data_IF_193470740761
#
_entry.id   IF_193470740761
#
_cell.length_a   1.000
_cell.length_b   1.000
_cell.length_c   1.000
_cell.angle_alpha   90.00
_cell.angle_beta   90.00
_cell.angle_gamma   90.00
#
_symmetry.space_group_name_H-M   'P 1'
#
loop_
_entity.id
_entity.type
_entity.pdbx_description
1 polymer ?
#
# COMPACT_ATOMS: atom_id res chain seq x y z
N UNK A 1 -4.86 30.55 -3.16
CA UNK A 1 -5.04 29.07 -3.45
C UNK A 1 -3.46 28.40 -4.24
N UNK A 2 -2.28 27.74 -3.91
CA UNK A 2 -1.23 27.90 -5.05
C UNK A 2 -1.51 26.83 -6.21
N UNK A 3 -1.16 27.40 -7.57
CA UNK A 3 -0.95 26.29 -8.21
C UNK A 3 -0.41 25.33 -8.45
N UNK A 4 -0.76 24.02 -8.37
CA UNK A 4 -0.22 22.63 -8.39
C UNK A 4 0.48 22.17 -9.88
N UNK A 5 1.55 22.33 -10.15
CA UNK A 5 1.97 22.16 -11.15
C UNK A 5 1.26 21.37 -12.08
N UNK A 6 0.83 20.38 -11.63
CA UNK A 6 -0.38 19.43 -13.07
C UNK A 6 -1.41 19.17 -12.21
N UNK A 7 -2.51 19.55 -13.04
CA UNK A 7 -3.74 18.74 -13.21
C UNK A 7 -3.92 18.55 -15.03
N UNK A 8 -2.89 17.88 -15.36
CA UNK A 8 -2.76 17.74 -16.95
C UNK A 8 -3.57 16.33 -17.50
N UNK A 9 -3.76 16.15 -18.88
CA UNK A 9 -4.31 15.10 -19.28
C UNK A 9 -2.44 14.77 -20.50
N UNK A 10 -2.14 13.92 -20.46
CA UNK A 10 -0.99 13.68 -21.31
C UNK A 10 -0.94 14.52 -22.80
N UNK A 11 0.51 15.08 -22.81
CA UNK A 11 0.44 15.64 -24.21
C UNK A 11 0.49 14.62 -25.42
N UNK A 12 0.63 13.62 -25.41
CA UNK A 12 1.16 12.66 -26.60
C UNK A 12 -0.18 11.77 -26.77
N UNK A 13 -1.68 11.72 -25.88
CA UNK A 13 -2.52 10.61 -26.42
C UNK A 13 -3.67 11.56 -25.16
N UNK A 14 -3.46 12.24 -25.17
CA UNK A 14 -4.33 13.41 -24.09
C UNK A 14 -5.33 12.49 -22.88
N UNK A 15 -4.76 11.27 -22.48
CA UNK A 15 -5.08 10.56 -21.29
C UNK A 15 -4.92 11.10 -19.73
N UNK A 16 -5.93 11.07 -19.06
CA UNK A 16 -5.47 11.89 -18.03
C UNK A 16 -4.86 11.40 -16.90
N UNK A 17 -4.05 11.95 -16.40
CA UNK A 17 -3.18 12.06 -15.06
C UNK A 17 -2.87 12.16 -14.19
N UNK A 18 -2.62 11.43 -13.16
CA UNK A 18 -2.59 11.43 -11.75
C UNK A 18 -1.49 12.45 -10.99
N UNK A 19 -1.59 12.94 -9.81
CA UNK A 19 -0.54 13.92 -9.60
C UNK A 19 0.78 13.70 -9.21
N UNK A 20 1.41 12.57 -9.85
CA UNK A 20 2.85 12.25 -9.76
C UNK A 20 3.26 10.71 -10.85
N UNK A 21 2.94 11.11 -11.75
CA UNK A 21 3.25 9.75 -13.02
C UNK A 21 4.63 9.76 -13.64
N UNK A 22 5.98 9.48 -13.60
CA UNK A 22 6.99 9.60 -14.24
C UNK A 22 6.75 9.19 -15.98
N UNK A 23 5.58 8.11 -16.21
CA UNK A 23 5.05 8.16 -17.40
C UNK A 23 3.52 7.92 -17.53
N UNK A 24 3.49 8.15 -18.72
CA UNK A 24 1.62 8.02 -19.26
C UNK A 24 1.46 6.82 -19.02
N UNK A 25 0.23 6.48 -18.14
CA UNK A 25 -0.08 5.66 -18.29
C UNK A 25 -0.94 4.67 -19.23
N UNK A 26 -1.83 5.63 -20.07
CA UNK A 26 -2.39 5.71 -21.49
C UNK A 26 -1.52 4.63 -22.55
N UNK A 27 0.14 5.55 -22.96
CA UNK A 27 0.63 5.35 -23.95
C UNK A 27 2.16 5.24 -23.79
N UNK A 28 2.28 5.02 -22.07
CA UNK A 28 3.80 4.68 -22.21
C UNK A 28 5.01 5.86 -22.36
N UNK A 29 4.76 7.08 -22.73
CA UNK A 29 5.37 7.95 -22.53
C UNK A 29 5.63 8.89 -21.47
N UNK A 30 7.40 8.93 -21.44
CA UNK A 30 7.71 9.12 -20.51
C UNK A 30 7.62 11.01 -20.20
N UNK A 31 7.46 11.18 -18.86
CA UNK A 31 7.08 12.46 -18.71
C UNK A 31 8.13 13.35 -17.58
N UNK A 32 9.35 12.59 -17.38
CA UNK A 32 10.07 13.09 -16.71
C UNK A 32 10.74 14.46 -16.96
N UNK A 33 10.73 14.44 -18.64
CA UNK A 33 11.48 15.83 -19.26
C UNK A 33 10.33 16.83 -19.31
N UNK A 34 9.16 16.49 -18.68
CA UNK A 34 8.34 17.77 -18.45
C UNK A 34 8.38 18.89 -17.54
N UNK A 35 9.28 18.61 -16.17
CA UNK A 35 9.40 18.57 -15.44
C UNK A 35 10.19 20.19 -15.49
N UNK A 36 9.84 20.97 -15.87
CA UNK A 36 9.92 22.70 -16.02
C UNK A 36 10.08 23.16 -14.76
N UNK A 37 10.94 24.01 -14.31
CA UNK A 37 11.45 24.33 -13.06
C UNK A 37 10.23 25.17 -12.12
N UNK A 38 9.73 24.43 -11.33
CA UNK A 38 8.50 25.32 -10.56
C UNK A 38 9.44 26.89 -10.00
N UNK A 39 8.70 27.72 -10.59
CA UNK A 39 9.37 28.98 -9.70
C UNK A 39 9.63 28.90 -8.38
N UNK A 40 11.07 28.80 -7.61
CA UNK A 40 11.08 28.75 -5.92
C UNK A 40 10.39 30.21 -5.36
N UNK A 41 9.28 29.69 -4.88
CA UNK A 41 8.44 30.76 -4.13
C UNK A 41 9.10 31.05 -2.72
N UNK A 42 9.00 32.71 -2.51
CA UNK A 42 9.33 32.87 -1.12
C UNK A 42 9.48 31.99 -0.25
N UNK A 43 10.55 31.80 0.49
CA UNK A 43 10.54 31.20 1.91
C UNK A 43 9.80 32.12 3.21
N UNK A 44 8.29 31.35 3.83
CA UNK A 44 7.64 31.35 4.49
C UNK A 44 8.53 31.57 6.13
N UNK A 45 9.67 32.82 6.16
CA UNK A 45 9.32 33.06 7.17
C UNK A 45 8.19 33.15 8.79
N UNK A 46 7.98 32.28 9.37
CA UNK A 46 6.97 32.19 10.74
C UNK A 46 7.47 32.56 11.84
N UNK A 47 8.44 34.14 11.59
CA UNK A 47 8.38 34.10 13.00
C UNK A 47 7.11 34.38 13.85
N UNK A 48 6.51 33.43 15.13
CA UNK A 48 5.68 33.99 15.62
C UNK A 48 6.68 33.64 17.00
N UNK A 49 6.29 34.21 18.40
CA UNK A 49 6.84 34.50 19.43
C UNK A 49 5.96 33.08 20.40
N UNK A 50 7.25 32.30 21.21
CA UNK A 50 6.71 31.44 22.02
C UNK A 50 6.09 31.85 23.18
N UNK A 51 4.87 31.79 23.66
CA UNK A 51 4.34 32.46 24.65
C UNK A 51 4.74 31.12 25.25
N UNK A 52 4.86 31.02 26.86
CA UNK A 52 5.62 29.92 27.90
C UNK A 52 3.65 29.67 28.31
N UNK A 53 3.93 28.24 27.60
CA UNK A 53 2.68 27.70 28.94
C UNK A 53 2.90 27.10 30.00
N UNK A 54 2.05 27.74 30.93
CA UNK A 54 2.62 27.36 32.35
C UNK A 54 2.14 25.96 32.59
N UNK A 55 3.61 25.31 33.23
CA UNK A 55 4.05 24.24 34.04
C UNK A 55 2.76 23.45 34.35
N UNK A 56 2.25 22.74 33.86
CA UNK A 56 1.01 21.82 35.53
C UNK A 56 1.89 21.08 36.29
N UNK A 57 1.14 20.99 37.21
CA UNK A 57 2.39 21.17 38.63
C UNK A 57 1.95 19.02 38.90
N UNK A 58 2.82 18.32 39.21
CA UNK A 58 2.72 16.70 39.24
C UNK A 58 1.87 16.77 40.17
N UNK A 59 1.17 15.74 40.21
CA UNK A 59 0.35 15.08 41.07
C UNK A 59 1.26 14.00 42.17
N UNK A 60 1.43 14.18 43.33
CA UNK A 60 1.80 12.89 44.08
C UNK A 60 1.45 11.63 43.61
N UNK A 61 2.10 10.18 43.43
CA UNK A 61 1.67 9.37 43.07
C UNK A 61 1.78 8.57 44.38
N UNK A 62 0.70 7.92 44.71
CA UNK A 62 0.33 6.88 45.28
C UNK A 62 1.72 6.01 45.55
N UNK A 63 2.21 5.25 46.56
CA UNK A 63 2.96 4.42 46.61
C UNK A 63 2.36 2.86 46.73
N UNK A 64 2.76 1.94 45.75
CA UNK A 64 1.92 0.59 45.85
C UNK A 64 2.64 -0.16 46.77
N UNK A 65 2.34 -0.94 47.66
CA UNK A 65 2.62 -2.30 48.06
C UNK A 65 3.66 -2.84 47.27
N UNK A 66 5.55 -3.10 48.07
CA UNK A 66 6.17 -4.28 47.51
C UNK A 66 5.50 -5.36 47.46
N UNK A 67 5.63 -6.29 46.47
CA UNK A 67 5.76 -7.84 46.20
C UNK A 67 7.21 -8.21 46.44
N UNK A 68 7.65 -9.38 46.80
CA UNK A 68 9.01 -9.99 47.60
C UNK A 68 9.65 -10.26 46.45
N UNK A 69 11.03 -9.90 46.82
CA UNK A 69 12.02 -10.42 45.92
C UNK A 69 12.24 -11.84 45.82
N UNK A 70 12.36 -12.39 44.39
CA UNK A 70 13.17 -13.71 44.47
C UNK A 70 14.80 -13.41 44.48
N UNK A 71 15.09 -14.63 45.39
CA UNK A 71 16.66 -14.38 45.82
C UNK A 71 17.44 -14.67 44.24
N UNK A 72 18.94 -13.54 44.50
CA UNK A 72 19.37 -14.39 43.30
C UNK A 72 20.54 -15.21 43.68
N UNK A 73 20.11 -16.29 43.12
CA UNK A 73 21.14 -17.33 43.44
C UNK A 73 22.62 -16.40 42.50
N UNK A 74 23.38 -16.47 43.13
CA UNK A 74 25.29 -16.34 42.56
C UNK A 74 25.54 -17.81 41.33
N UNK A 75 25.96 -17.67 40.46
CA UNK A 75 26.95 -18.28 39.60
C UNK A 75 27.90 -17.92 38.86
N UNK A 76 28.66 -17.93 39.86
CA UNK A 76 30.32 -17.84 39.63
C UNK A 76 30.90 -18.95 38.50
N UNK A 77 31.50 -18.54 37.11
CA UNK A 77 32.62 -18.74 36.45
C UNK A 77 32.16 -19.73 35.84
N UNK A 78 32.53 -19.42 34.35
CA UNK A 78 33.32 -20.14 32.96
C UNK A 78 33.57 -19.00 32.20
N UNK A 79 35.12 -18.68 32.85
CA UNK A 79 36.65 -19.05 31.83
C UNK A 79 36.70 -18.71 30.70
N UNK A 80 36.81 -17.61 30.02
CA UNK A 80 38.47 -17.36 28.95
C UNK A 80 38.35 -17.40 27.66
N UNK A 81 37.49 -19.18 27.31
CA UNK A 81 37.88 -19.51 26.44
C UNK A 81 37.19 -19.17 24.96
N UNK A 82 35.96 -18.20 25.23
CA UNK A 82 35.44 -18.00 23.74
C UNK A 82 36.14 -17.07 22.88
N UNK A 83 37.39 -16.15 23.85
CA UNK A 83 38.02 -15.00 22.85
C UNK A 83 38.77 -15.70 21.69
N UNK A 84 39.87 -16.66 21.64
CA UNK A 84 40.44 -17.32 21.20
C UNK A 84 39.75 -18.04 19.83
N UNK A 85 38.64 -18.67 19.78
CA UNK A 85 37.40 -19.08 19.02
C UNK A 85 37.41 -17.80 18.04
N UNK A 86 36.90 -16.89 18.33
CA UNK A 86 36.14 -15.44 17.75
C UNK A 86 37.26 -15.22 17.34
N UNK A 87 38.92 -15.05 17.84
CA UNK A 87 39.85 -14.48 16.23
C UNK A 87 40.22 -15.60 15.76
N UNK A 88 40.11 -16.71 15.80
CA UNK A 88 40.54 -17.79 14.55
C UNK A 88 39.56 -17.78 13.61
N UNK A 89 38.07 -17.50 14.20
CA UNK A 89 37.26 -17.39 12.98
C UNK A 89 36.96 -15.70 12.03
N UNK A 90 37.28 -14.93 12.64
CA UNK A 90 37.51 -13.43 12.12
C UNK A 90 38.98 -13.84 10.80
N UNK A 91 39.80 -14.59 11.41
CA UNK A 91 41.42 -14.44 10.20
C UNK A 91 40.91 -15.61 9.37
N UNK A 92 40.18 -16.52 9.49
CA UNK A 92 39.37 -17.06 8.56
C UNK A 92 38.35 -17.01 7.37
N UNK A 93 37.87 -15.42 8.11
CA UNK A 93 36.79 -14.79 6.99
C UNK A 93 37.89 -13.53 6.43
N UNK A 94 38.39 -13.22 6.65
CA UNK A 94 39.89 -11.99 6.70
C UNK A 94 40.50 -13.14 5.37
N UNK A 95 40.76 -14.16 5.55
CA UNK A 95 41.36 -15.29 4.18
C UNK A 95 40.65 -15.28 3.29
N UNK A 96 39.22 -15.63 3.24
CA UNK A 96 38.11 -16.19 2.32
C UNK A 96 37.95 -14.07 1.55
N UNK A 97 37.46 -13.58 2.05
CA UNK A 97 37.43 -12.21 1.51
C UNK A 97 38.84 -11.90 0.89
N UNK A 98 39.94 -11.96 0.47
CA UNK A 98 41.05 -11.75 -0.41
C UNK A 98 41.52 -12.66 -1.24
N UNK A 99 41.01 -14.23 -0.96
CA UNK A 99 40.64 -15.23 -1.58
C UNK A 99 39.63 -14.70 -2.83
N UNK A 100 38.32 -14.32 -2.57
CA UNK A 100 37.62 -14.31 -3.70
C UNK A 100 37.63 -12.89 -4.15
N UNK A 101 38.67 -11.88 -3.70
CA UNK A 101 38.69 -10.77 -4.66
C UNK A 101 39.95 -10.97 -5.55
N UNK A 102 41.36 -11.81 -5.12
CA UNK A 102 42.20 -12.64 -6.15
C UNK A 102 41.69 -13.14 -7.54
N UNK A 103 40.49 -14.08 -7.62
CA UNK A 103 40.08 -14.64 -8.68
C UNK A 103 39.14 -14.40 -9.50
N UNK A 104 38.49 -13.13 -9.00
CA UNK A 104 37.64 -12.10 -9.80
C UNK A 104 38.25 -11.65 -11.45
N UNK A 105 38.81 -12.82 -11.98
CA UNK A 105 38.67 -11.92 -13.86
C UNK A 105 38.13 -11.16 -14.21
N UNK A 106 38.26 -9.85 -14.91
CA UNK A 106 37.00 -9.29 -15.52
C UNK A 106 36.75 -10.06 -16.67
N UNK A 107 35.44 -10.23 -16.71
CA UNK A 107 35.10 -10.82 -17.70
C UNK A 107 34.51 -9.99 -18.66
N UNK A 108 35.03 -10.18 -19.97
CA UNK A 108 34.87 -9.24 -21.31
C UNK A 108 33.96 -9.09 -21.24
N UNK A 109 33.46 -7.83 -21.49
CA UNK A 109 32.40 -7.09 -22.18
C UNK A 109 31.85 -7.21 -23.65
N UNK A 110 31.11 -7.95 -23.36
CA UNK A 110 30.46 -9.26 -24.60
C UNK A 110 29.49 -7.95 -25.39
N UNK A 111 28.72 -7.74 -25.98
CA UNK A 111 28.09 -6.66 -26.31
C UNK A 111 26.52 -6.97 -25.75
N UNK A 112 25.66 -5.80 -25.90
CA UNK A 112 24.64 -6.07 -24.95
C UNK A 112 23.54 -6.94 -26.06
N UNK A 113 23.47 -7.94 -25.57
CA UNK A 113 22.29 -8.71 -26.34
C UNK A 113 21.13 -7.72 -26.92
N UNK A 114 20.67 -7.84 -28.34
CA UNK A 114 19.96 -6.91 -29.14
C UNK A 114 18.53 -7.18 -28.20
N UNK A 115 18.07 -5.71 -27.82
CA UNK A 115 16.30 -6.53 -27.06
C UNK A 115 15.44 -6.80 -27.77
N UNK A 116 15.29 -8.13 -27.90
CA UNK A 116 14.04 -8.89 -28.51
C UNK A 116 13.23 -8.36 -27.46
N UNK A 117 12.25 -7.55 -28.23
CA UNK A 117 11.16 -6.95 -28.18
C UNK A 117 10.01 -7.76 -27.88
N UNK A 118 9.61 -9.07 -26.53
CA UNK A 118 8.86 -9.84 -26.21
C UNK A 118 7.89 -9.04 -26.75
N UNK A 119 6.93 -9.95 -27.14
CA UNK A 119 5.63 -9.21 -27.52
C UNK A 119 4.51 -9.03 -26.36
N UNK A 120 4.67 -7.66 -26.16
CA UNK A 120 3.69 -7.78 -24.91
C UNK A 120 2.09 -8.43 -24.81
N UNK A 121 1.97 -9.07 -23.77
CA UNK A 121 0.46 -9.69 -23.76
C UNK A 121 -0.88 -8.84 -24.07
N UNK A 122 -1.99 -9.59 -24.72
CA UNK A 122 -2.83 -8.92 -25.27
C UNK A 122 -3.55 -8.19 -23.76
N UNK A 123 -4.06 -7.21 -23.88
CA UNK A 123 -4.98 -6.74 -22.95
C UNK A 123 -6.16 -7.45 -22.38
N UNK A 124 -6.50 -7.64 -21.34
CA UNK A 124 -7.43 -8.54 -20.71
C UNK A 124 -8.73 -7.24 -20.65
N UNK A 125 -9.82 -8.22 -20.89
CA UNK A 125 -11.18 -7.21 -20.36
C UNK A 125 -12.06 -7.33 -19.84
N UNK A 126 -12.36 -7.18 -18.66
CA UNK A 126 -13.16 -7.97 -17.36
C UNK A 126 -14.22 -6.61 -17.22
N UNK A 127 -15.41 -6.83 -17.24
CA UNK A 127 -16.69 -6.19 -17.00
C UNK A 127 -16.48 -4.97 -17.84
N UNK A 128 -16.04 -5.07 -18.68
CA UNK A 128 -15.58 -3.65 -19.75
C UNK A 128 -14.34 -2.76 -19.62
N UNK A 129 -13.65 -3.36 -18.09
CA UNK A 129 -12.42 -2.55 -18.04
C UNK A 129 -11.51 -2.96 -19.21
N UNK A 130 -10.24 -2.71 -19.03
CA UNK A 130 -9.14 -2.86 -20.08
C UNK A 130 -7.88 -2.95 -19.55
N UNK A 131 -7.21 -3.84 -19.24
CA UNK A 131 -5.86 -4.04 -18.35
C UNK A 131 -4.76 -4.17 -19.49
N UNK A 132 -4.42 -3.08 -19.57
CA UNK A 132 -3.58 -2.76 -20.28
C UNK A 132 -2.12 -3.77 -20.32
N UNK A 133 -1.43 -4.04 -19.43
CA UNK A 133 -0.46 -4.71 -19.34
C UNK A 133 -0.93 -6.14 -18.95
N UNK A 134 -1.93 -6.49 -19.56
CA UNK A 134 -2.81 -8.24 -19.59
C UNK A 134 -3.31 -8.67 -18.04
N UNK A 135 -2.71 -9.75 -17.90
CA UNK A 135 -3.44 -10.34 -16.32
C UNK A 135 -2.82 -9.74 -15.23
N UNK A 136 -1.76 -9.45 -15.17
CA UNK A 136 -0.37 -8.63 -14.43
C UNK A 136 -0.63 -6.87 -14.07
N UNK A 137 -1.25 -6.79 -13.09
CA UNK A 137 -1.77 -5.04 -13.02
C UNK A 137 -2.05 -4.74 -11.24
N UNK A 138 -1.83 -3.27 -11.23
CA UNK A 138 -1.84 -2.75 -10.02
C UNK A 138 -3.06 -2.23 -9.21
N UNK A 139 -3.28 -2.93 -8.18
CA UNK A 139 -4.63 -3.03 -7.87
C UNK A 139 -5.52 -1.30 -7.79
N UNK A 140 -4.52 -0.17 -7.04
CA UNK A 140 -5.06 0.75 -6.87
C UNK A 140 -4.88 1.73 -8.56
N UNK A 141 -4.46 1.76 -9.21
CA UNK A 141 -4.52 1.99 -10.92
C UNK A 141 -5.80 1.90 -11.49
N UNK A 142 -6.48 0.94 -11.30
CA UNK A 142 -7.64 0.56 -11.85
C UNK A 142 -9.21 1.56 -10.94
N UNK A 143 -8.82 2.01 -10.06
CA UNK A 143 -10.07 2.17 -8.95
C UNK A 143 -10.49 3.71 -9.76
N UNK A 144 -9.91 4.52 -10.68
CA UNK A 144 -10.93 5.28 -11.14
C UNK A 144 -12.02 4.25 -12.45
N UNK A 145 -11.30 3.65 -13.41
CA UNK A 145 -12.08 3.06 -14.18
C UNK A 145 -13.48 1.98 -13.67
N UNK A 146 -13.43 1.36 -12.47
CA UNK A 146 -14.21 0.62 -11.39
C UNK A 146 -15.04 1.79 -11.03
N UNK A 147 -14.59 2.82 -10.08
CA UNK A 147 -15.57 4.41 -9.91
C UNK A 147 -16.51 4.44 -11.01
N UNK A 148 -15.96 4.39 -12.05
CA UNK A 148 -17.02 4.75 -13.61
C UNK A 148 -17.62 3.94 -14.15
N UNK A 149 -17.48 2.81 -13.37
CA UNK A 149 -18.07 0.89 -13.92
C UNK A 149 -19.74 1.10 -13.47
N UNK A 150 -19.47 1.28 -11.71
CA UNK A 150 -20.52 0.98 -10.89
C UNK A 150 -21.46 1.94 -11.09
N UNK A 151 -21.43 3.14 -11.48
CA UNK A 151 -22.28 4.04 -11.67
C UNK A 151 -22.54 4.35 -13.02
N UNK A 152 -24.00 4.55 -13.78
CA UNK A 152 -24.17 4.36 -14.65
C UNK A 152 -23.87 6.09 -14.75
N UNK A 153 -23.90 6.33 -16.40
CA UNK A 153 -23.42 7.63 -17.01
C UNK A 153 -24.83 8.85 -16.80
N UNK A 154 -24.65 9.72 -15.77
CA UNK A 154 -25.50 10.60 -15.84
C UNK A 154 -26.59 10.42 -14.06
N UNK A 155 -26.32 9.52 -13.36
CA UNK A 155 -26.35 9.57 -11.99
C UNK A 155 -25.37 10.39 -11.44
N UNK A 156 -26.30 10.74 -10.10
CA UNK A 156 -25.67 12.17 -9.00
C UNK A 156 -25.61 11.04 -8.20
N UNK A 157 -24.95 10.01 -8.11
CA UNK A 157 -24.55 9.22 -6.75
C UNK A 157 -23.53 9.43 -6.72
N UNK A 158 -23.21 9.43 -5.15
CA UNK A 158 -21.89 9.98 -3.96
C UNK A 158 -21.40 8.56 -4.04
N UNK A 159 -20.13 7.85 -4.63
CA UNK A 159 -19.56 6.78 -4.08
C UNK A 159 -18.61 6.98 -3.50
N UNK A 160 -18.22 6.10 -2.39
CA UNK A 160 -17.09 5.81 -1.76
C UNK A 160 -16.80 4.88 -1.11
N UNK A 161 -15.43 4.78 -1.34
CA UNK A 161 -14.50 3.41 -1.43
C UNK A 161 -15.15 2.90 0.15
N UNK A 162 -15.42 1.56 0.40
CA UNK A 162 -15.63 0.95 1.86
C UNK A 162 -13.99 -0.24 1.89
N UNK A 163 -13.36 -0.60 1.02
CA UNK A 163 -12.20 -1.66 1.25
C UNK A 163 -11.52 -2.41 -0.15
N UNK A 164 -10.31 -2.66 -0.42
CA UNK A 164 -10.23 -3.12 -1.35
C UNK A 164 -9.36 -4.87 -0.81
N UNK A 165 -10.06 -5.88 -1.40
CA UNK A 165 -9.56 -7.08 -0.88
C UNK A 165 -8.33 -7.81 -2.39
N UNK A 166 -7.57 -7.90 -2.36
CA UNK A 166 -6.32 -8.36 -3.14
C UNK A 166 -6.17 -9.78 -2.40
N UNK A 167 -6.31 -11.11 -3.16
CA UNK A 167 -6.08 -12.53 -3.42
C UNK A 167 -4.84 -12.53 -4.35
N UNK A 168 -3.49 -13.37 -3.58
CA UNK A 168 -3.07 -14.27 -4.52
C UNK A 168 -1.66 -13.20 -4.89
N UNK A 169 -1.30 -12.02 -4.47
CA UNK A 169 -0.34 -10.78 -5.30
C UNK A 169 1.23 -11.88 -4.91
N UNK A 170 2.06 -11.48 -5.84
CA UNK A 170 3.85 -11.70 -5.42
C UNK A 170 3.96 -10.30 -6.68
N UNK A 171 5.60 -10.32 -6.11
CA UNK A 171 6.22 -9.32 -6.85
C UNK A 171 5.45 -8.26 -6.72
N UNK A 172 4.47 -7.96 -5.95
CA UNK A 172 4.03 -6.44 -6.18
C UNK A 172 2.97 -6.50 -7.28
N UNK A 173 2.80 -7.39 -7.83
CA UNK A 173 1.69 -7.71 -8.90
C UNK A 173 0.22 -8.77 -8.23
N UNK A 174 -0.93 -8.53 -9.29
CA UNK A 174 -1.63 -9.25 -8.97
C UNK A 174 -1.87 -9.97 -10.34
N UNK A 175 -1.32 -11.09 -10.61
CA UNK A 175 -1.57 -12.05 -11.64
C UNK A 175 -2.80 -12.59 -12.33
N UNK A 176 -4.20 -12.57 -12.57
CA UNK A 176 -5.44 -12.89 -12.50
C UNK A 176 -5.60 -14.03 -13.56
N UNK A 177 -4.39 -14.51 -13.81
CA UNK A 177 -4.06 -15.24 -14.73
C UNK A 177 -4.09 -17.13 -13.85
N UNK A 178 -3.20 -16.46 -12.35
CA UNK A 178 -2.69 -17.22 -10.87
C UNK A 178 -4.37 -17.59 -10.81
N UNK A 179 -3.99 -18.96 -10.50
CA UNK A 179 -5.22 -19.87 -9.51
C UNK A 179 -5.12 -18.92 -8.40
N UNK A 180 -6.69 -18.92 -8.32
CA UNK A 180 -7.10 -17.99 -6.70
C UNK A 180 -6.57 -16.31 -6.50
N UNK A 181 -6.12 -15.79 -7.85
CA UNK A 181 -5.67 -14.68 -7.56
C UNK A 181 -7.18 -13.81 -8.03
N UNK A 182 -7.15 -12.51 -7.25
CA UNK A 182 -8.52 -11.85 -7.29
C UNK A 182 -8.38 -10.38 -6.48
N UNK A 183 -8.83 -9.22 -7.21
CA UNK A 183 -9.26 -8.34 -6.75
C UNK A 183 -10.84 -7.87 -6.56
N UNK A 184 -11.18 -7.57 -5.24
CA UNK A 184 -12.54 -7.02 -5.18
C UNK A 184 -12.68 -6.29 -4.33
N UNK A 185 -12.90 -4.64 -5.06
CA UNK A 185 -13.93 -3.54 -4.86
C UNK A 185 -15.10 -3.72 -3.90
N UNK A 186 -15.18 -3.04 -2.65
CA UNK A 186 -16.30 -2.97 -2.19
C UNK A 186 -16.44 -0.69 -1.79
N UNK A 187 -17.48 -0.99 -2.56
CA UNK A 187 -18.04 1.14 -2.56
C UNK A 187 -19.53 0.95 -1.99
N UNK A 188 -19.78 1.99 -1.29
CA UNK A 188 -20.65 2.10 -0.94
C UNK A 188 -21.23 3.64 -2.20
N UNK A 189 -22.61 3.16 -2.74
CA UNK A 189 -23.03 4.11 -3.65
C UNK A 189 -24.42 4.82 -2.62
N UNK A 190 -23.84 5.76 -2.60
CA UNK A 190 -25.61 6.57 -2.14
C UNK A 190 -26.13 7.61 -3.09
N UNK A 191 -27.17 7.15 -3.27
CA UNK A 191 -28.72 7.79 -4.30
C UNK A 191 -28.86 8.96 -3.60
N UNK A 192 -28.90 10.38 -4.69
CA UNK A 192 -29.56 11.32 -4.37
C UNK A 192 -30.63 11.31 -4.86
N UNK A 193 -32.15 10.96 -4.39
CA UNK A 193 -33.54 11.31 -4.82
C UNK A 193 -33.25 13.35 -5.24
N UNK A 194 -33.46 14.21 -6.47
CA UNK A 194 -32.99 15.03 -6.57
C UNK A 194 -34.51 15.56 -6.31
N UNK A 195 -36.18 14.99 -6.01
CA UNK A 195 -36.87 15.24 -5.39
C UNK A 195 -37.20 14.98 -4.20
N UNK A 196 -36.40 14.65 -2.99
CA UNK A 196 -36.57 14.52 -1.91
C UNK A 196 -36.59 15.96 -1.26
N UNK A 197 -36.83 16.70 -0.81
CA UNK A 197 -36.63 17.81 -0.10
C UNK A 197 -35.96 17.93 0.97
N UNK A 198 -36.27 17.05 1.75
CA UNK A 198 -35.91 16.40 3.06
C UNK A 198 -34.34 15.40 3.13
N UNK A 199 -33.21 15.37 3.85
CA UNK A 199 -32.40 15.03 3.75
C UNK A 199 -32.55 13.44 4.49
N UNK A 200 -34.09 12.97 4.59
CA UNK A 200 -34.25 11.61 5.50
C UNK A 200 -34.09 10.38 4.53
N UNK A 201 -34.46 10.31 3.39
CA UNK A 201 -34.01 9.34 2.61
C UNK A 201 -32.90 8.77 1.15
N UNK A 202 -31.74 9.14 1.64
CA UNK A 202 -30.38 8.58 1.46
C UNK A 202 -30.14 6.98 1.45
N UNK A 203 -30.78 6.70 0.34
CA UNK A 203 -30.43 4.92 -0.08
C UNK A 203 -29.07 4.91 -0.54
N UNK A 204 -28.36 4.26 0.86
CA UNK A 204 -26.89 3.39 0.16
C UNK A 204 -27.11 2.04 -0.40
N UNK A 205 -26.45 1.66 -0.93
CA UNK A 205 -26.20 0.63 -1.82
C UNK A 205 -24.45 0.43 -1.46
N UNK A 206 -24.60 -1.21 -1.11
CA UNK A 206 -23.24 -1.61 -1.33
C UNK A 206 -22.76 -2.44 -2.41
N UNK A 207 -21.94 -1.90 -3.22
CA UNK A 207 -21.58 -2.50 -4.64
C UNK A 207 -19.85 -3.44 -4.36
N UNK A 208 -20.04 -4.72 -4.53
CA UNK A 208 -18.93 -5.71 -4.60
C UNK A 208 -18.81 -5.91 -6.11
N UNK A 209 -17.20 -5.63 -6.69
CA UNK A 209 -16.89 -5.96 -7.75
C UNK A 209 -15.61 -6.67 -7.89
N UNK A 210 -15.49 -8.08 -8.37
CA UNK A 210 -13.96 -8.97 -7.96
C UNK A 210 -13.61 -8.71 -9.68
N UNK A 211 -12.43 -8.33 -9.64
CA UNK A 211 -11.61 -8.80 -10.99
C UNK A 211 -11.11 -10.45 -10.88
N UNK A 212 -11.17 -10.65 -11.16
CA UNK A 212 -10.79 -12.27 -11.57
C UNK A 212 -10.97 -12.58 -13.28
N UNK A 213 -9.92 -13.59 -13.54
CA UNK A 213 -10.24 -14.53 -14.89
C UNK A 213 -11.81 -14.47 -15.77
N UNK A 214 -12.87 -15.82 -14.68
CA UNK A 214 -13.64 -15.80 -14.66
C UNK A 214 -14.32 -14.96 -13.86
N UNK A 215 -14.98 -13.55 -14.20
CA UNK A 215 -15.45 -13.03 -13.01
C UNK A 215 -17.06 -13.14 -12.55
N UNK A 216 -17.00 -12.84 -11.07
CA UNK A 216 -18.40 -13.44 -11.28
C UNK A 216 -19.42 -11.84 -11.32
N UNK A 217 -20.56 -12.16 -11.17
CA UNK A 217 -21.70 -11.02 -11.59
C UNK A 217 -20.85 -9.79 -10.12
N UNK A 218 -21.32 -8.16 -10.78
CA UNK A 218 -21.30 -7.64 -9.60
C UNK A 218 -22.37 -7.85 -8.66
N UNK A 219 -22.54 -7.30 -7.03
CA UNK A 219 -23.33 -7.70 -6.57
C UNK A 219 -23.41 -6.71 -6.06
N UNK A 220 -24.82 -5.92 -5.48
CA UNK A 220 -25.48 -5.06 -5.15
C UNK A 220 -26.53 -5.19 -3.69
N UNK A 221 -26.56 -4.87 -2.54
CA UNK A 221 -26.82 -4.98 -1.61
C UNK A 221 -27.36 -3.99 -0.70
N UNK A 222 -28.94 -3.56 -0.54
CA UNK A 222 -28.85 -2.36 0.67
C UNK A 222 -28.28 -2.24 1.51
N UNK A 223 -27.85 -1.29 1.89
CA UNK A 223 -26.57 -0.93 2.87
C UNK A 223 -26.35 0.16 3.55
N UNK A 224 -26.53 0.71 4.72
CA UNK A 224 -26.94 1.73 5.64
C UNK A 224 -26.05 3.16 4.84
N UNK A 225 -26.52 4.31 4.22
CA UNK A 225 -25.76 5.19 4.03
C UNK A 225 -24.96 6.05 5.02
N UNK A 226 -24.93 5.41 6.49
CA UNK A 226 -23.69 5.88 7.51
C UNK A 226 -22.74 5.19 7.77
N UNK A 227 -22.72 4.41 6.80
CA UNK A 227 -21.26 3.18 6.70
C UNK A 227 -20.34 3.68 6.72
N UNK A 228 -19.20 3.10 7.52
CA UNK A 228 -17.93 4.17 7.68
C UNK A 228 -17.61 3.41 5.92
N UNK A 229 -17.11 4.85 5.63
CA UNK A 229 -16.23 4.72 4.76
C UNK A 229 -14.86 5.06 4.87
N UNK A 230 -13.62 4.08 3.79
CA UNK A 230 -12.38 4.73 3.76
C UNK A 230 -12.08 5.91 2.55
N UNK A 231 -11.04 6.82 3.04
CA UNK A 231 -10.84 7.05 2.08
C UNK A 231 -9.49 6.46 1.03
N UNK A 232 -9.59 6.77 -0.33
CA UNK A 232 -8.83 6.04 -1.53
C UNK A 232 -7.35 6.11 -0.83
N UNK A 233 -6.57 5.28 -1.39
CA UNK A 233 -5.11 4.89 -1.00
C UNK A 233 -4.36 6.14 -1.61
N UNK A 234 -3.56 6.74 -0.30
CA UNK A 234 -2.26 7.77 -1.30
C UNK A 234 -1.53 6.96 -1.24
N UNK A 235 -1.57 5.92 -0.16
CA UNK A 235 0.10 5.17 -0.54
C UNK A 235 -0.64 4.20 -1.65
N UNK A 236 -0.69 4.23 -2.43
CA UNK A 236 -1.17 3.09 -3.94
C UNK A 236 -0.33 1.41 -3.88
N UNK A 237 -1.09 0.75 -4.01
CA UNK A 237 -0.51 -0.71 -3.96
C UNK A 237 0.89 -1.27 -4.00
N UNK A 238 1.67 -1.07 -5.08
CA UNK A 238 3.05 -0.70 -5.43
C UNK A 238 3.94 -0.27 -3.95
N UNK A 239 3.81 0.82 -3.99
CA UNK A 239 4.08 1.56 -2.48
C UNK A 239 3.84 0.91 -1.13
N UNK A 240 2.50 0.42 -0.97
CA UNK A 240 2.11 -0.54 0.38
C UNK A 240 3.04 -1.83 0.58
N UNK A 241 3.01 -2.50 -0.90
CA UNK A 241 3.66 -3.63 -1.49
C UNK A 241 5.11 -3.43 -0.77
N UNK A 242 5.70 -2.41 -1.15
CA UNK A 242 7.67 -2.26 -0.62
C UNK A 242 7.50 -2.22 0.58
N UNK A 243 7.02 -1.54 1.04
CA UNK A 243 6.72 -1.39 2.34
C UNK A 243 6.52 -2.46 3.77
N UNK A 244 5.61 -3.29 3.16
CA UNK A 244 5.12 -4.29 3.81
C UNK A 244 6.44 -5.39 3.52
N UNK A 245 7.04 -5.04 2.35
CA UNK A 245 8.37 -6.36 2.16
C UNK A 245 9.29 -5.79 2.86
N UNK A 246 9.27 -4.30 2.92
CA UNK A 246 10.36 -3.90 3.95
C UNK A 246 10.46 -4.28 5.47
N UNK A 247 8.85 -4.48 6.13
CA UNK A 247 8.69 -4.86 7.33
C UNK A 247 8.92 -6.01 7.74
N UNK A 248 9.59 -7.03 6.65
CA UNK A 248 10.20 -8.32 6.97
C UNK A 248 9.42 -9.13 6.05
N UNK A 249 8.15 -9.04 5.08
CA UNK A 249 8.03 -9.67 4.16
C UNK A 249 8.15 -10.19 3.07
N UNK A 250 8.57 -11.35 2.82
CA UNK A 250 9.01 -12.59 1.86
C UNK A 250 8.59 -11.30 0.40
N UNK A 251 9.54 -11.31 -0.71
CA UNK A 251 9.14 -10.52 -1.49
C UNK A 251 8.24 -11.65 -2.90
N UNK A 252 8.86 -12.88 -2.96
CA UNK A 252 8.89 -13.84 -3.60
C UNK A 252 7.27 -14.87 -3.31
N UNK A 253 6.65 -14.63 -1.80
CA UNK A 253 5.82 -15.40 -1.53
C UNK A 253 4.55 -14.85 -2.18
N UNK A 254 3.80 -15.56 -1.86
CA UNK A 254 1.85 -15.14 -2.22
C UNK A 254 1.01 -14.73 -1.09
N UNK A 255 0.85 -13.57 -1.58
CA UNK A 255 0.72 -12.63 -0.06
C UNK A 255 -1.01 -11.90 -0.56
N UNK A 256 -2.07 -12.04 0.37
CA UNK A 256 -3.47 -11.74 0.20
C UNK A 256 -2.97 -9.81 1.06
N UNK A 257 -4.30 -9.42 0.45
CA UNK A 257 -4.04 -7.84 1.48
C UNK A 257 -5.39 -7.47 1.14
N UNK A 258 -5.67 -6.40 2.13
CA UNK A 258 -6.62 -5.80 2.48
C UNK A 258 -6.60 -4.69 2.72
N UNK A 259 -7.60 -3.17 2.27
CA UNK A 259 -7.16 -2.27 2.40
C UNK A 259 -8.62 -1.82 2.97
N UNK A 260 -8.80 -1.51 4.13
CA UNK A 260 -9.93 -1.23 5.18
C UNK A 260 -9.87 -0.29 6.44
N UNK A 261 -10.70 0.55 6.94
CA UNK A 261 -10.80 1.04 8.30
C UNK A 261 -9.70 0.55 9.01
N UNK A 262 -8.78 1.05 9.81
CA UNK A 262 -8.27 0.61 10.55
C UNK A 262 -9.21 0.13 11.95
N UNK A 263 -8.58 -0.64 13.41
CA UNK A 263 -9.28 -0.28 14.37
C UNK A 263 -10.90 0.31 15.06
N UNK A 264 -10.09 1.99 15.09
CA UNK A 264 -10.67 3.17 15.54
C UNK A 264 -11.58 3.73 14.34
N UNK A 265 -11.74 3.05 12.86
CA UNK A 265 -12.76 3.66 12.02
C UNK A 265 -12.29 4.79 11.90
N UNK A 266 -11.00 5.22 11.80
CA UNK A 266 -10.29 6.65 11.72
C UNK A 266 -9.14 6.62 10.22
N UNK A 267 -8.31 5.75 9.92
CA UNK A 267 -7.20 5.44 8.96
C UNK A 267 -7.67 4.55 7.92
N UNK A 268 -7.59 4.61 7.17
CA UNK A 268 -7.30 2.96 5.31
C UNK A 268 -5.77 2.87 6.06
N UNK A 269 -6.16 1.34 6.10
CA UNK A 269 -4.96 0.72 6.71
C UNK A 269 -4.78 -0.26 5.62
N UNK A 270 -3.63 -0.78 4.77
CA UNK A 270 -3.12 -2.03 4.02
C UNK A 270 -2.51 -2.83 5.29
N UNK A 271 -3.27 -4.29 5.20
CA UNK A 271 -3.08 -5.44 6.22
C UNK A 271 -2.51 -6.77 5.09
N UNK A 272 -1.28 -6.79 5.11
CA UNK A 272 -0.61 -8.13 4.00
C UNK A 272 -0.99 -9.15 4.93
N UNK A 273 -0.39 -10.12 4.81
CA UNK A 273 -0.38 -11.39 5.17
C UNK A 273 0.27 -12.54 4.06
N UNK A 274 0.75 -13.33 4.82
CA UNK A 274 1.16 -14.95 3.62
C UNK A 274 -0.12 -15.53 3.73
N UNK A 275 -0.28 -15.91 2.70
CA UNK A 275 -1.64 -16.98 2.36
C UNK A 275 -1.39 -18.22 3.21
N UNK A 276 0.19 -18.67 3.39
CA UNK A 276 -0.02 -20.00 4.00
C UNK A 276 0.72 -19.75 5.47
N UNK A 277 0.78 -18.41 6.01
CA UNK A 277 1.27 -17.74 7.26
C UNK A 277 0.45 -16.76 7.58
N UNK A 278 -0.94 -16.83 7.58
CA UNK A 278 -1.75 -15.61 7.93
C UNK A 278 -1.50 -14.83 9.65
N UNK A 279 -0.86 -15.16 10.37
CA UNK A 279 -0.20 -14.30 11.46
C UNK A 279 0.77 -13.77 11.04
N UNK A 280 1.48 -13.50 10.03
CA UNK A 280 2.71 -12.73 9.82
C UNK A 280 2.23 -11.77 9.73
N UNK A 281 1.36 -10.96 9.60
CA UNK A 281 0.05 -9.93 9.22
C UNK A 281 0.96 -8.49 9.25
N UNK A 282 1.26 -7.46 8.64
CA UNK A 282 1.83 -6.32 8.30
C UNK A 282 0.95 -5.56 7.95
N UNK A 283 0.59 -3.93 8.69
CA UNK A 283 0.24 -2.85 8.56
C UNK A 283 1.13 -1.67 8.08
N UNK A 284 0.24 -1.53 6.95
CA UNK A 284 0.95 -0.15 6.03
C UNK A 284 0.04 1.10 6.20
N UNK A 285 0.11 1.86 6.78
CA UNK A 285 -0.95 3.45 6.85
C UNK A 285 -1.01 3.39 5.23
N UNK A 286 -2.37 3.69 4.88
CA UNK A 286 -2.83 3.81 3.48
C UNK A 286 -2.18 5.30 3.01
N UNK A 287 -1.89 6.34 3.74
CA UNK A 287 -2.04 7.54 3.29
C UNK A 287 -0.64 7.92 3.40
N UNK A 288 0.68 7.40 3.86
CA UNK A 288 1.46 7.37 4.49
C UNK A 288 2.87 6.56 4.10
N UNK A 289 2.00 5.38 3.95
CA UNK A 289 3.29 4.15 3.88
C UNK A 289 4.38 3.85 4.70
N UNK A 290 3.42 4.32 6.01
CA UNK A 290 4.23 4.40 7.71
C UNK A 290 4.17 2.98 7.60
N UNK A 291 5.11 1.73 8.47
CA UNK A 291 4.97 0.48 8.84
C UNK A 291 4.41 0.79 10.29
N UNK A 292 3.04 0.16 10.85
CA UNK A 292 2.67 0.37 11.98
C UNK A 292 2.51 -0.85 12.85
N UNK A 293 2.59 -0.94 14.19
CA UNK A 293 3.38 -1.55 14.92
C UNK A 293 2.09 -2.50 15.53
N UNK A 294 0.56 -1.96 15.10
CA UNK A 294 0.03 -2.95 16.24
C UNK A 294 -1.48 -2.76 14.78
N UNK A 295 -2.14 -4.22 15.13
CA UNK A 295 -3.34 -4.54 14.75
C UNK A 295 -4.39 -3.97 14.33
N UNK A 296 -5.18 -3.52 13.53
CA UNK A 296 -6.48 -2.79 13.59
C UNK A 296 -7.36 -4.11 14.40
N UNK A 297 -8.20 -3.25 14.98
CA UNK A 297 -9.12 -4.31 15.28
C UNK A 297 -10.10 -5.16 14.47
N UNK A 298 -10.40 -6.59 14.80
CA UNK A 298 -10.63 -7.22 13.70
C UNK A 298 -11.64 -7.24 13.04
N UNK A 299 -12.11 -6.31 12.28
CA UNK A 299 -12.94 -6.44 11.15
C UNK A 299 -13.14 -8.09 10.76
N UNK A 300 -14.11 -8.76 11.59
CA UNK A 300 -14.50 -10.13 10.80
C UNK A 300 -14.53 -9.82 8.99
N UNK A 301 -14.06 -10.76 8.50
CA UNK A 301 -13.79 -11.10 6.80
C UNK A 301 -15.35 -10.80 6.77
N UNK A 302 -16.26 -10.64 6.00
CA UNK A 302 -17.53 -10.51 5.56
C UNK A 302 -17.34 -12.30 5.63
N UNK A 303 -18.53 -13.20 5.85
CA UNK A 303 -18.67 -14.84 5.81
C UNK A 303 -18.68 -14.65 4.48
#
# INVERSE_FOLDING_TARGET
MPNSPFPGRCPQCQGPLGQYADSCPFCGTNLTGLRSEAPQGPALQLDAPLHPVAAARPRPIRPRPATPKPGIVARMGVSVVAGAALLVLALLAASAFFFLRATSKPIPLEAPPVVSSTPSPPPLNIHGIVLADGPRFDPTDVLPMIRERIVDPGDRSEVHLLGIVVRGASEGAVNLDSQGASVTYQYLVVHRDPRAEKALERKGERVEMTLQRDPPPITRVEENPSTKTVTEPLCVWHAAWQAAVASGLPRTEIMDAVYALDAQGKHGVWSFSLRNQPESNRWIDGQTCAIKASQPAQVNPPP
#
